data_IF_620666107857
#
_entry.id   IF_620666107857
#
_cell.length_a   1.000
_cell.length_b   1.000
_cell.length_c   1.000
_cell.angle_alpha   90.00
_cell.angle_beta   90.00
_cell.angle_gamma   90.00
#
_symmetry.space_group_name_H-M   'P 1'
#
loop_
_entity.id
_entity.type
_entity.pdbx_description
1 polymer ?
#
# COMPACT_ATOMS: atom_id res chain seq x y z
N UNK A 1 -12.13 -18.08 1.25
CA UNK A 1 -10.82 -18.61 0.67
C UNK A 1 -10.74 -18.74 -0.79
N UNK A 2 -11.84 -18.94 -1.87
CA UNK A 2 -11.71 -19.32 -2.84
C UNK A 2 -11.92 -18.30 -3.98
N UNK A 3 -12.37 -17.30 -3.45
CA UNK A 3 -12.11 -15.03 -4.53
C UNK A 3 -10.88 -15.01 -4.30
N UNK A 4 -10.14 -15.24 -2.98
CA UNK A 4 -8.52 -14.54 -2.94
C UNK A 4 -7.76 -15.39 -3.87
N UNK A 5 -8.00 -16.72 -3.62
CA UNK A 5 -7.07 -17.98 -4.73
C UNK A 5 -7.06 -17.13 -6.46
N UNK A 6 -8.08 -16.37 -6.77
CA UNK A 6 -8.70 -16.74 -7.79
C UNK A 6 -7.99 -15.01 -8.48
N UNK A 7 -7.82 -13.77 -6.83
CA UNK A 7 -7.92 -12.29 -7.36
C UNK A 7 -6.20 -12.64 -7.23
N UNK A 8 -5.13 -13.24 -6.41
CA UNK A 8 -3.89 -13.74 -6.87
C UNK A 8 -3.92 -13.79 -7.83
N UNK A 9 -4.10 -15.23 -8.31
CA UNK A 9 -3.90 -15.74 -9.61
C UNK A 9 -4.21 -14.72 -10.75
N UNK A 10 -5.07 -13.66 -10.98
CA UNK A 10 -5.10 -12.66 -11.48
C UNK A 10 -4.14 -11.46 -11.45
N UNK A 11 -3.88 -11.18 -10.46
CA UNK A 11 -2.93 -10.31 -10.06
C UNK A 11 -1.49 -10.64 -10.62
N UNK A 12 -0.97 -11.82 -9.87
CA UNK A 12 -0.17 -12.74 -10.58
C UNK A 12 0.51 -12.70 -12.15
N UNK A 13 -0.69 -13.14 -12.94
CA UNK A 13 -0.75 -12.87 -14.17
C UNK A 13 -0.49 -11.88 -14.35
N UNK A 14 -0.87 -10.86 -14.18
CA UNK A 14 -0.83 -9.23 -14.68
C UNK A 14 0.76 -8.91 -14.18
N UNK A 15 0.65 -9.02 -13.16
CA UNK A 15 2.27 -8.70 -12.85
C UNK A 15 3.65 -9.56 -13.94
N UNK A 16 3.15 -10.80 -14.02
CA UNK A 16 3.96 -11.19 -15.18
C UNK A 16 4.09 -10.67 -16.68
N UNK A 17 3.18 -10.45 -16.88
CA UNK A 17 2.84 -9.99 -18.19
C UNK A 17 3.11 -7.81 -18.22
N UNK A 18 3.21 -7.58 -17.24
CA UNK A 18 4.08 -6.07 -16.75
C UNK A 18 5.58 -6.00 -16.86
N UNK A 19 5.85 -6.99 -16.26
CA UNK A 19 7.39 -7.38 -16.20
C UNK A 19 7.77 -8.22 -17.22
N UNK A 20 7.23 -8.68 -18.22
CA UNK A 20 7.66 -9.03 -20.06
C UNK A 20 7.74 -7.60 -20.51
N UNK A 21 6.68 -6.92 -20.11
CA UNK A 21 6.12 -5.64 -21.13
C UNK A 21 6.74 -4.15 -20.88
N UNK A 22 7.38 -4.28 -20.05
CA UNK A 22 7.63 -2.86 -19.31
C UNK A 22 9.07 -2.80 -18.85
N UNK A 23 9.97 -1.56 -18.55
CA UNK A 23 11.29 -1.93 -17.53
C UNK A 23 11.11 -2.34 -16.36
N UNK A 24 11.74 -2.62 -15.59
CA UNK A 24 12.07 -3.21 -14.57
C UNK A 24 11.54 -1.81 -13.95
N UNK A 25 11.38 -1.66 -12.51
CA UNK A 25 10.77 -0.48 -11.59
C UNK A 25 9.30 0.53 -12.47
N UNK A 26 9.14 -0.11 -13.44
CA UNK A 26 7.72 0.37 -13.85
C UNK A 26 6.56 1.01 -12.89
N UNK A 27 5.97 1.98 -12.61
CA UNK A 27 5.29 2.71 -11.46
C UNK A 27 3.79 0.87 -11.64
N UNK A 28 3.38 0.72 -12.67
CA UNK A 28 2.30 -0.42 -13.06
C UNK A 28 2.29 -1.50 -12.54
N UNK A 29 4.00 -2.22 -12.43
CA UNK A 29 4.47 -3.16 -11.68
C UNK A 29 4.18 -2.71 -10.22
N UNK A 30 4.31 -2.34 -9.59
CA UNK A 30 4.29 -1.54 -8.21
C UNK A 30 3.10 -1.42 -8.05
N UNK A 31 1.75 -0.91 -8.93
CA UNK A 31 0.41 -1.65 -8.55
C UNK A 31 -0.39 -3.03 -8.67
N UNK A 32 0.54 -3.92 -9.26
CA UNK A 32 0.20 -5.54 -9.52
C UNK A 32 0.54 -5.87 -7.99
N UNK A 33 1.89 -5.50 -7.47
CA UNK A 33 2.45 -5.90 -6.19
C UNK A 33 1.26 -5.28 -5.17
N UNK A 34 0.63 -3.88 -4.97
CA UNK A 34 0.50 -3.59 -4.06
C UNK A 34 -1.22 -4.11 -3.87
N UNK A 35 -1.61 -4.27 -5.03
CA UNK A 35 -2.69 -5.29 -5.38
C UNK A 35 -2.64 -6.46 -4.35
N UNK A 36 -1.69 -7.33 -4.83
CA UNK A 36 -1.44 -8.50 -3.86
C UNK A 36 -1.47 -8.50 -2.72
N UNK A 37 -0.52 -7.46 -2.24
CA UNK A 37 -0.26 -6.74 -0.73
C UNK A 37 -1.63 -7.08 -0.35
N UNK A 38 -2.94 -6.37 -0.87
CA UNK A 38 -3.75 -6.07 -0.64
C UNK A 38 -4.47 -7.41 -0.22
N UNK A 39 -4.67 -8.16 -1.39
CA UNK A 39 -4.92 -9.73 -1.23
C UNK A 39 -4.79 -10.10 0.25
N UNK A 40 -3.06 -10.39 0.29
CA UNK A 40 -3.11 -11.06 1.37
C UNK A 40 -3.16 -10.58 2.53
N UNK A 41 -3.59 -9.08 2.66
CA UNK A 41 -3.57 -8.11 4.19
C UNK A 41 -5.29 -8.55 4.39
N UNK A 42 -5.67 -8.60 3.48
CA UNK A 42 -7.80 -9.54 3.75
C UNK A 42 -7.26 -10.96 3.66
N UNK A 43 -6.54 -11.41 3.47
CA UNK A 43 -6.22 -13.03 4.40
C UNK A 43 -5.75 -12.90 5.50
N UNK A 44 -5.55 -11.46 6.56
CA UNK A 44 -4.52 -11.86 7.52
C UNK A 44 -3.27 -12.13 7.11
N UNK A 45 -2.81 -12.55 6.12
CA UNK A 45 -1.50 -13.11 6.05
C UNK A 45 -0.62 -11.18 6.03
N UNK A 46 -0.66 -10.91 7.21
CA UNK A 46 0.51 -10.01 7.05
C UNK A 46 1.54 -9.20 6.79
N UNK A 47 2.67 -10.62 7.12
CA UNK A 47 3.84 -10.45 6.93
C UNK A 47 4.06 -11.10 5.44
N UNK A 48 3.58 -11.37 4.08
CA UNK A 48 3.04 -11.16 2.91
C UNK A 48 3.23 -10.38 2.36
N UNK A 49 1.89 -9.35 2.78
CA UNK A 49 1.49 -8.43 2.63
C UNK A 49 2.41 -7.45 2.60
N UNK A 50 3.02 -7.12 3.48
CA UNK A 50 4.14 -6.42 3.97
C UNK A 50 5.32 -6.54 2.82
N UNK A 51 5.65 -7.98 2.45
CA UNK A 51 6.44 -8.09 1.49
C UNK A 51 6.14 -7.04 0.30
N UNK A 52 5.25 -7.65 -0.51
CA UNK A 52 4.65 -7.29 -1.36
C UNK A 52 4.71 -5.63 -1.48
N UNK A 53 3.76 -4.85 -0.21
CA UNK A 53 4.16 -3.64 -0.05
C UNK A 53 5.14 -2.68 -0.46
N UNK A 54 5.99 -3.26 0.40
CA UNK A 54 7.69 -2.81 0.79
C UNK A 54 8.08 -3.15 -0.93
N UNK A 55 7.77 -3.84 -1.85
CA UNK A 55 8.31 -3.87 -3.09
C UNK A 55 7.77 -3.00 -4.37
N UNK A 56 6.49 -2.83 -3.78
CA UNK A 56 5.65 -1.59 -4.50
C UNK A 56 6.54 -0.31 -3.98
N UNK A 57 6.28 -0.03 -3.01
CA UNK A 57 7.17 1.06 -2.17
C UNK A 57 8.61 1.35 -3.18
N UNK A 58 9.24 0.22 -3.02
CA UNK A 58 10.47 0.98 -3.63
C UNK A 58 10.55 1.35 -4.96
N UNK A 59 9.67 0.91 -5.61
CA UNK A 59 9.23 1.59 -7.41
C UNK A 59 8.96 2.78 -7.02
N UNK A 60 7.69 2.92 -6.53
CA UNK A 60 6.93 4.35 -6.26
C UNK A 60 8.26 5.13 -5.81
N UNK A 61 9.04 4.75 -4.90
CA UNK A 61 9.85 6.07 -4.42
C UNK A 61 10.70 6.40 -5.92
N UNK A 62 11.10 5.49 -6.59
CA UNK A 62 12.50 5.60 -7.40
C UNK A 62 11.28 6.61 -8.71
N UNK A 63 10.41 5.93 -8.96
CA UNK A 63 9.59 6.25 -10.01
C UNK A 63 8.34 7.56 -10.07
N UNK A 64 8.38 8.04 -9.67
CA UNK A 64 7.12 8.79 -9.16
C UNK A 64 7.83 10.02 -8.39
N UNK A 65 7.11 11.30 -8.46
CA UNK A 65 7.50 12.14 -7.12
C UNK A 65 7.32 12.05 -6.11
N UNK A 66 7.81 12.47 -5.14
CA UNK A 66 7.50 12.45 -3.21
C UNK A 66 6.31 12.93 -3.33
N UNK A 67 4.81 14.10 -3.93
CA UNK A 67 3.78 14.01 -3.56
C UNK A 67 3.42 13.37 -4.31
N UNK A 68 3.87 11.83 -4.94
CA UNK A 68 2.47 11.20 -5.68
C UNK A 68 1.74 10.18 -5.04
N UNK A 69 0.36 10.39 -5.26
CA UNK A 69 -0.94 10.12 -4.51
C UNK A 69 -0.24 7.95 -4.36
N UNK A 70 -0.09 7.83 -5.53
CA UNK A 70 0.30 6.30 -5.37
C UNK A 70 1.23 6.24 -4.11
N UNK A 71 2.29 6.86 -3.91
CA UNK A 71 3.58 6.77 -3.23
C UNK A 71 2.80 6.93 -1.55
N UNK A 72 2.21 7.82 -1.31
CA UNK A 72 1.20 7.72 -0.44
C UNK A 72 0.29 6.69 -0.07
N UNK A 73 -0.80 5.94 -0.71
CA UNK A 73 -1.26 4.74 -1.00
C UNK A 73 -0.66 3.67 0.03
N UNK A 74 1.10 3.78 -0.50
CA UNK A 74 2.04 2.33 -1.07
C UNK A 74 2.23 2.92 0.84
N UNK A 75 2.48 3.61 1.57
CA UNK A 75 2.24 4.18 2.50
C UNK A 75 1.61 3.90 3.52
N UNK A 76 0.39 3.97 3.35
CA UNK A 76 -0.66 3.90 4.39
C UNK A 76 -1.31 2.46 4.39
N UNK A 77 -0.91 1.53 3.06
CA UNK A 77 -0.96 0.08 2.75
C UNK A 77 0.20 -0.48 3.94
N UNK A 78 1.46 -0.56 3.90
CA UNK A 78 2.44 -0.58 5.29
C UNK A 78 2.20 -0.40 6.27
N UNK A 79 1.31 0.68 6.66
CA UNK A 79 0.99 1.31 7.98
C UNK A 79 -0.23 0.23 8.74
N UNK A 80 -0.99 0.11 7.67
CA UNK A 80 -2.25 -1.03 8.05
C UNK A 80 -1.63 -2.72 8.01
N UNK A 81 -0.60 -2.94 6.89
CA UNK A 81 0.01 -3.97 7.56
C UNK A 81 0.67 -4.55 8.81
N UNK A 82 1.42 -3.33 9.50
CA UNK A 82 2.55 -2.92 10.66
C UNK A 82 1.32 -3.51 11.33
N UNK A 83 0.05 -2.04 11.24
CA UNK A 83 -1.26 -2.77 12.74
C UNK A 83 -1.90 -3.41 12.87
N UNK A 84 -2.05 -4.48 11.60
CA UNK A 84 -2.39 -6.13 11.60
C UNK A 84 -1.32 -7.12 12.02
N UNK A 85 -0.29 -6.26 12.13
CA UNK A 85 0.95 -7.21 13.05
C UNK A 85 1.39 -7.03 14.62
N UNK A 86 0.52 -5.86 14.92
CA UNK A 86 0.75 -4.96 16.28
C UNK A 86 1.87 -3.99 16.67
N UNK A 87 2.42 -4.00 15.35
CA UNK A 87 3.46 -2.74 14.98
C UNK A 87 3.22 -1.45 15.16
N UNK A 88 2.43 -0.72 16.08
CA UNK A 88 1.33 0.41 16.19
C UNK A 88 2.26 1.44 16.14
N UNK A 89 3.41 1.49 16.59
CA UNK A 89 4.50 2.45 16.03
C UNK A 89 4.60 3.33 14.81
N UNK A 90 5.52 1.73 14.07
CA UNK A 90 5.55 1.91 12.63
C UNK A 90 4.21 2.41 12.07
N UNK A 91 3.07 1.41 12.40
CA UNK A 91 1.78 1.91 11.87
C UNK A 91 1.40 3.49 12.05
N UNK A 92 1.48 3.94 12.71
CA UNK A 92 1.50 5.48 13.23
C UNK A 92 2.29 6.19 11.86
N UNK A 93 3.20 6.08 12.39
CA UNK A 93 4.27 6.98 11.34
C UNK A 93 4.39 6.48 10.26
N UNK A 94 3.99 5.53 9.71
CA UNK A 94 3.43 5.19 8.17
C UNK A 94 2.14 6.09 7.74
N UNK A 95 1.81 5.74 8.23
CA UNK A 95 -0.21 6.77 8.05
C UNK A 95 0.18 8.05 8.17
N UNK A 96 0.94 8.60 9.19
CA UNK A 96 1.41 10.28 8.87
C UNK A 96 2.18 10.59 8.04
N UNK A 97 3.07 9.90 7.29
CA UNK A 97 3.97 10.50 6.25
C UNK A 97 2.86 10.41 5.43
N UNK A 98 1.80 9.03 4.77
CA UNK A 98 0.76 9.01 3.82
C UNK A 98 -0.01 10.39 4.07
N UNK A 99 -0.57 10.77 4.99
CA UNK A 99 -1.62 11.84 5.02
C UNK A 99 -0.78 12.93 4.83
N UNK A 100 0.92 13.69 5.01
CA UNK A 100 1.63 14.51 5.07
C UNK A 100 1.71 14.51 3.25
N UNK A 101 2.02 13.67 2.72
CA UNK A 101 1.75 13.53 1.32
C UNK A 101 0.45 13.83 0.39
N UNK A 102 -0.86 12.99 1.19
CA UNK A 102 -2.18 13.57 0.53
C UNK A 102 -2.50 14.58 0.85
N UNK A 103 -2.24 15.41 1.40
CA UNK A 103 -2.23 16.93 1.80
C UNK A 103 -1.62 18.19 0.96
N UNK A 104 -0.86 17.53 0.40
CA UNK A 104 -0.18 17.99 -0.82
C UNK A 104 -0.47 18.13 -1.87
N UNK A 105 -1.32 16.91 -2.00
CA UNK A 105 -1.53 16.26 -3.33
C UNK A 105 -2.28 16.16 -4.16
N UNK A 106 -3.25 16.20 -3.06
CA UNK A 106 -5.00 15.83 -3.15
C UNK A 106 -5.68 17.33 -2.38
N UNK A 107 -6.97 17.47 -3.11
CA UNK A 107 -7.95 18.60 -1.72
C UNK A 107 -8.36 17.83 -0.80
N UNK A 108 -8.48 18.92 0.32
CA UNK A 108 -8.81 18.17 1.27
C UNK A 108 -9.66 17.74 1.66
N UNK A 109 -10.79 17.94 0.56
CA UNK A 109 -12.42 16.82 0.49
C UNK A 109 -11.91 15.79 0.15
N UNK A 110 -10.77 14.92 -0.43
CA UNK A 110 -10.78 13.99 -0.87
C UNK A 110 -10.67 12.72 0.17
N UNK A 111 -11.22 11.23 -0.58
CA UNK A 111 -11.80 10.41 0.45
C UNK A 111 -10.71 9.47 1.12
N UNK A 112 -9.41 9.71 0.28
CA UNK A 112 -8.18 9.07 0.64
C UNK A 112 -7.64 9.61 2.43
N UNK A 113 -7.90 11.14 2.26
CA UNK A 113 -7.28 11.95 3.50
C UNK A 113 -8.32 11.79 4.56
N UNK A 114 -9.64 11.28 4.22
CA UNK A 114 -10.68 11.25 5.62
C UNK A 114 -11.03 9.24 6.33
N UNK A 115 -9.72 8.28 5.40
CA UNK A 115 -9.66 6.85 5.28
C UNK A 115 -8.53 7.06 6.09
N UNK A 116 -7.07 7.53 5.76
CA UNK A 116 -5.86 7.95 6.76
C UNK A 116 -6.09 8.29 7.97
N UNK A 117 -6.82 9.47 8.44
CA UNK A 117 -6.92 10.12 9.18
C UNK A 117 -8.57 8.71 10.21
N UNK A 118 -8.57 8.19 9.76
CA UNK A 118 -9.20 7.37 10.64
C UNK A 118 -8.78 6.28 11.10
N UNK A 119 -7.94 5.89 10.21
CA UNK A 119 -6.52 4.63 10.48
C UNK A 119 -5.83 4.89 11.65
N UNK A 120 -5.35 6.35 11.28
CA UNK A 120 -4.32 7.16 12.20
C UNK A 120 -5.27 7.55 13.59
N UNK A 121 -6.71 7.34 13.67
CA UNK A 121 -7.32 7.34 15.17
C UNK A 121 -7.62 6.31 15.81
N UNK A 122 -7.93 5.00 14.95
CA UNK A 122 -7.81 3.66 15.30
C UNK A 122 -6.18 2.81 15.80
N UNK A 123 -5.61 3.49 15.15
CA UNK A 123 -3.75 3.21 15.38
C UNK A 123 -3.69 3.86 16.83
N UNK A 124 -3.75 5.42 17.01
CA UNK A 124 -3.77 6.08 18.13
C UNK A 124 -4.06 5.34 19.49
N UNK A 125 -5.52 4.62 19.40
CA UNK A 125 -6.22 4.13 20.66
C UNK A 125 -5.43 2.69 20.94
N UNK A 126 -4.57 2.24 20.62
CA UNK A 126 -3.81 1.08 20.84
C UNK A 126 -2.10 1.24 21.18
N UNK A 127 -2.08 2.75 21.56
CA UNK A 127 -0.68 3.07 21.57
C UNK A 127 -1.02 3.40 23.54
#
# INVERSE_FOLDING_TARGET
MGEYSKALDFYEKSLKIREISRPPNHPDCAQSDNNIGTVYNNMGEYSKALEYYEKANKIFEISLPPTHPNLAISYASIGVACYGMGDYCKALWLLEKALDIFRKSLPSTHAHIKIVMNSITVVKEKL
#
